data_IF_691223852942
#
_entry.id   IF_691223852942
#
_cell.length_a   1.000
_cell.length_b   1.000
_cell.length_c   1.000
_cell.angle_alpha   90.00
_cell.angle_beta   90.00
_cell.angle_gamma   90.00
#
_symmetry.space_group_name_H-M   'P 1'
#
loop_
_entity.id
_entity.type
_entity.pdbx_description
1 polymer ?
#
# COMPACT_ATOMS: atom_id res chain seq x y z
N UNK A 1 6.62 -21.28 1.45
CA UNK A 1 6.41 -23.15 1.44
C UNK A 1 4.81 -22.80 0.89
N UNK A 2 4.26 -24.21 0.69
CA UNK A 2 3.16 -24.62 -0.09
C UNK A 2 1.95 -23.91 0.55
N UNK A 3 2.14 -23.89 1.64
CA UNK A 3 1.01 -22.73 2.58
C UNK A 3 1.12 -20.95 2.15
N UNK A 4 1.96 -20.42 2.44
CA UNK A 4 2.61 -18.97 1.73
C UNK A 4 1.53 -18.97 0.23
N UNK A 5 2.18 -19.81 -0.82
CA UNK A 5 1.51 -19.94 -1.80
C UNK A 5 0.34 -19.98 -2.34
N UNK A 6 -0.29 -20.91 -1.65
CA UNK A 6 -2.31 -21.00 -1.46
C UNK A 6 -2.54 -19.74 -1.09
N UNK A 7 -1.61 -19.03 -0.17
CA UNK A 7 -2.39 -18.19 1.04
C UNK A 7 -2.53 -16.90 -0.35
N UNK A 8 -1.12 -16.33 -1.02
CA UNK A 8 -1.08 -15.42 -1.93
C UNK A 8 -2.00 -15.34 -3.09
N UNK A 9 -2.81 -17.25 -3.68
CA UNK A 9 -3.30 -17.61 -4.28
C UNK A 9 -5.06 -16.77 -3.79
N UNK A 10 -5.45 -17.17 -2.47
CA UNK A 10 -7.03 -17.27 -1.56
C UNK A 10 -6.72 -15.31 -1.80
N UNK A 11 -5.76 -14.34 -1.49
CA UNK A 11 -5.52 -13.51 -1.68
C UNK A 11 -5.89 -12.72 -2.67
N UNK A 12 -5.45 -13.19 -3.63
CA UNK A 12 -5.54 -12.73 -5.41
C UNK A 12 -7.20 -13.27 -5.67
N UNK A 13 -8.02 -14.33 -5.13
CA UNK A 13 -9.13 -14.49 -5.69
C UNK A 13 -10.41 -13.34 -4.52
N UNK A 14 -9.77 -12.21 -3.50
CA UNK A 14 -10.51 -11.94 -2.49
C UNK A 14 -10.71 -13.35 -1.14
N UNK A 15 -10.29 -14.25 -1.03
CA UNK A 15 -10.55 -14.88 -0.25
C UNK A 15 -9.87 -14.59 0.94
N UNK A 16 -10.10 -13.45 2.03
CA UNK A 16 -8.56 -13.32 2.96
C UNK A 16 -8.58 -13.93 3.95
N UNK A 17 -10.14 -14.70 4.17
CA UNK A 17 -10.33 -15.08 5.54
C UNK A 17 -9.43 -16.86 5.02
N UNK A 18 -9.11 -17.65 4.29
CA UNK A 18 -8.49 -18.51 3.93
C UNK A 18 -7.01 -18.31 3.40
N UNK A 19 -6.74 -17.31 3.07
CA UNK A 19 -5.36 -16.46 3.38
C UNK A 19 -4.88 -16.00 4.71
N UNK A 20 -5.11 -15.55 5.44
CA UNK A 20 -5.25 -15.45 6.88
C UNK A 20 -4.66 -16.89 7.42
N UNK A 21 -5.27 -17.43 7.42
CA UNK A 21 -5.70 -19.19 8.03
C UNK A 21 -4.37 -19.96 7.03
N UNK A 22 -3.93 -19.47 6.33
CA UNK A 22 -2.40 -20.28 5.27
C UNK A 22 -1.40 -19.16 5.97
N UNK A 23 -1.35 -18.21 5.99
CA UNK A 23 -0.69 -17.56 5.98
C UNK A 23 -0.02 -18.26 7.90
N UNK A 24 -1.03 -18.20 8.61
CA UNK A 24 -1.05 -18.17 9.93
C UNK A 24 0.17 -19.68 9.86
N UNK A 25 -0.66 -20.64 9.35
CA UNK A 25 -0.14 -21.70 9.45
C UNK A 25 1.67 -21.93 8.64
N UNK A 26 1.99 -20.78 7.83
CA UNK A 26 3.55 -20.73 7.43
C UNK A 26 3.82 -20.12 8.60
N UNK A 27 3.70 -18.96 9.45
CA UNK A 27 4.26 -18.71 10.65
C UNK A 27 4.10 -19.12 11.46
N UNK A 28 3.49 -20.28 11.91
CA UNK A 28 3.12 -21.65 12.76
C UNK A 28 4.98 -22.30 12.04
N UNK A 29 4.72 -22.58 10.87
CA UNK A 29 5.95 -23.78 10.39
C UNK A 29 7.43 -22.76 10.39
N UNK A 30 7.72 -21.97 10.19
CA UNK A 30 8.44 -21.04 10.43
C UNK A 30 7.56 -19.20 11.16
N UNK A 31 8.49 -19.17 12.31
CA UNK A 31 8.13 -17.56 12.85
C UNK A 31 8.96 -16.31 12.32
N UNK A 32 10.12 -16.83 11.54
CA UNK A 32 10.78 -15.51 11.23
C UNK A 32 10.75 -15.23 10.03
N UNK A 33 9.73 -16.03 9.29
CA UNK A 33 9.43 -15.55 7.68
C UNK A 33 8.73 -13.97 7.69
N UNK A 34 9.37 -13.07 7.23
CA UNK A 34 8.79 -12.12 7.37
C UNK A 34 7.75 -11.86 6.16
N UNK A 35 8.04 -12.27 5.36
CA UNK A 35 6.81 -12.14 3.95
C UNK A 35 5.73 -12.67 4.36
N UNK A 36 5.39 -13.46 5.14
CA UNK A 36 4.00 -14.30 5.90
C UNK A 36 3.31 -13.21 6.50
N UNK A 37 4.00 -12.81 7.66
CA UNK A 37 3.75 -11.62 8.17
C UNK A 37 3.14 -10.36 7.38
N UNK A 38 3.76 -9.86 6.09
CA UNK A 38 3.21 -8.61 5.77
C UNK A 38 2.59 -9.01 4.76
N UNK A 39 2.19 -10.58 4.04
CA UNK A 39 1.23 -11.15 3.37
C UNK A 39 -0.20 -10.94 4.20
N UNK A 40 -0.37 -11.82 5.37
CA UNK A 40 -1.32 -11.62 6.48
C UNK A 40 -1.34 -10.29 7.26
N UNK A 41 -0.85 -9.57 7.21
CA UNK A 41 -1.17 -8.39 7.13
C UNK A 41 -2.19 -7.43 6.45
N UNK A 42 -1.48 -7.61 5.21
CA UNK A 42 -2.31 -7.28 3.74
C UNK A 42 -3.62 -7.73 3.75
N UNK A 43 -3.80 -9.35 4.22
CA UNK A 43 -5.26 -9.44 3.84
C UNK A 43 -5.82 -9.15 5.57
N UNK A 44 -5.56 -8.55 6.51
CA UNK A 44 -5.96 -8.20 7.94
C UNK A 44 -6.87 -6.65 7.30
N UNK A 45 -5.72 -5.94 6.49
CA UNK A 45 -6.10 -4.73 5.96
C UNK A 45 -6.89 -4.60 5.28
N UNK A 46 -7.16 -5.48 4.04
CA UNK A 46 -8.59 -5.67 3.50
C UNK A 46 -9.60 -5.93 3.88
N UNK A 47 -9.63 -6.81 5.19
CA UNK A 47 -11.13 -6.93 5.88
C UNK A 47 -11.12 -5.85 7.11
N UNK A 48 -10.76 -4.65 6.63
CA UNK A 48 -10.78 -3.57 7.82
C UNK A 48 -9.86 -3.97 9.18
N UNK A 49 -9.18 -5.07 9.20
CA UNK A 49 -8.68 -5.56 10.87
C UNK A 49 -7.36 -4.53 11.07
N UNK A 50 -7.00 -3.44 11.28
CA UNK A 50 -6.39 -2.78 10.62
C UNK A 50 -5.26 -2.96 12.18
N UNK A 51 -5.56 -2.67 12.97
CA UNK A 51 -4.88 -3.21 14.40
C UNK A 51 -3.92 -4.69 14.38
N UNK A 52 -4.59 -5.64 13.78
CA UNK A 52 -3.48 -7.01 13.37
C UNK A 52 -2.79 -6.58 12.28
N UNK A 53 -3.24 -5.75 11.38
CA UNK A 53 -2.83 -5.71 10.42
C UNK A 53 -1.31 -5.27 10.66
N UNK A 54 -1.70 -3.82 11.87
CA UNK A 54 -0.31 -3.74 11.98
C UNK A 54 0.44 -4.41 13.00
N UNK A 55 0.18 -4.85 13.92
CA UNK A 55 0.76 -6.20 14.66
C UNK A 55 1.66 -6.80 13.64
N UNK A 56 1.64 -7.12 12.60
CA UNK A 56 1.78 -8.18 11.60
C UNK A 56 2.79 -7.53 11.05
N UNK A 57 3.04 -6.20 10.89
CA UNK A 57 3.45 -5.37 9.91
C UNK A 57 4.88 -4.96 10.96
N UNK A 58 4.64 -4.80 12.00
CA UNK A 58 5.45 -4.22 13.41
C UNK A 58 6.70 -5.79 13.16
N UNK A 59 6.03 -7.06 13.48
CA UNK A 59 6.95 -7.91 13.50
C UNK A 59 7.61 -8.41 12.35
N UNK A 60 7.01 -7.98 11.03
CA UNK A 60 7.82 -8.35 9.61
C UNK A 60 9.32 -7.59 9.90
N UNK A 61 8.73 -5.75 10.60
CA UNK A 61 10.25 -4.80 10.20
C UNK A 61 11.16 -5.37 11.75
N UNK A 62 10.45 -5.92 12.59
CA UNK A 62 11.42 -6.43 13.67
C UNK A 62 12.45 -7.44 13.30
N UNK A 63 11.68 -8.15 12.39
CA UNK A 63 12.42 -9.72 11.57
C UNK A 63 13.26 -8.88 10.55
N UNK A 64 13.03 -7.86 10.20
CA UNK A 64 13.73 -7.28 8.37
C UNK A 64 13.29 -6.03 8.37
N UNK A 65 14.77 -4.85 9.33
CA UNK A 65 14.28 -3.37 9.70
C UNK A 65 14.43 -2.89 8.73
N UNK A 66 15.14 -3.19 7.46
CA UNK A 66 15.09 -2.62 6.35
C UNK A 66 14.14 -3.28 5.16
N UNK A 67 13.07 -3.60 5.24
CA UNK A 67 12.45 -4.22 4.52
C UNK A 67 11.07 -3.01 4.57
N UNK A 68 11.58 -2.19 3.50
CA UNK A 68 10.87 -0.76 2.77
C UNK A 68 9.10 -1.01 2.62
N UNK A 69 8.81 -1.98 1.95
CA UNK A 69 7.67 -2.65 1.90
C UNK A 69 6.77 -2.97 3.16
N UNK A 70 7.27 -3.57 4.30
CA UNK A 70 6.68 -3.00 5.40
C UNK A 70 6.18 -2.24 6.10
N UNK A 71 7.09 -1.25 5.71
CA UNK A 71 6.79 0.07 6.58
C UNK A 71 5.96 0.99 5.24
N UNK A 72 5.67 0.63 4.18
CA UNK A 72 5.14 1.09 3.23
C UNK A 72 3.71 0.87 3.47
N UNK A 73 3.69 -0.32 3.34
CA UNK A 73 2.18 -1.16 4.14
C UNK A 73 1.47 -0.88 5.44
N UNK A 74 2.39 -0.67 6.47
CA UNK A 74 1.85 0.12 7.77
C UNK A 74 1.41 1.42 7.79
N UNK A 75 2.32 2.45 6.95
CA UNK A 75 2.31 3.63 6.65
C UNK A 75 0.62 3.75 5.93
N UNK A 76 0.76 2.84 5.07
CA UNK A 76 -1.00 2.56 4.12
C UNK A 76 -1.86 2.59 5.19
N UNK A 77 -1.83 1.37 6.05
CA UNK A 77 -2.82 1.27 7.20
C UNK A 77 -2.80 2.33 8.03
N UNK A 78 -2.00 2.95 8.82
CA UNK A 78 -2.20 4.47 9.24
C UNK A 78 -3.15 5.47 8.35
N UNK A 79 -2.83 5.03 7.11
CA UNK A 79 -3.94 6.22 6.34
C UNK A 79 -5.12 6.35 6.37
N UNK A 80 -5.21 4.41 6.16
CA UNK A 80 -6.56 4.05 6.53
C UNK A 80 -7.51 4.66 8.15
N UNK A 81 -6.34 4.37 9.06
CA UNK A 81 -6.76 4.94 10.27
C UNK A 81 -6.74 6.46 10.83
N UNK A 82 -7.02 7.36 9.51
CA UNK A 82 -6.33 8.41 9.67
C UNK A 82 -5.85 8.97 10.75
N UNK A 83 -4.37 8.30 10.55
CA UNK A 83 -2.72 8.22 11.55
C UNK A 83 -1.86 9.11 10.68
N UNK A 84 -2.29 10.21 10.12
CA UNK A 84 -1.71 10.64 9.03
C UNK A 84 -0.18 11.13 9.51
N UNK A 85 0.34 11.48 10.61
CA UNK A 85 1.80 11.40 10.73
C UNK A 85 2.96 10.45 11.01
N UNK A 86 2.35 9.39 11.62
CA UNK A 86 2.08 8.03 11.63
C UNK A 86 2.65 6.69 10.38
N UNK A 87 1.54 7.72 9.30
CA UNK A 87 1.82 7.23 8.24
C UNK A 87 3.15 7.74 7.18
N UNK A 88 2.96 9.59 7.27
CA UNK A 88 4.20 9.90 6.94
C UNK A 88 5.41 9.62 6.89
N UNK A 89 5.74 9.27 8.15
CA UNK A 89 7.29 8.36 8.68
C UNK A 89 7.21 7.51 8.36
N UNK A 90 6.34 6.66 8.36
CA UNK A 90 6.47 5.31 7.60
C UNK A 90 6.56 5.17 5.96
N UNK A 91 5.84 5.96 5.38
CA UNK A 91 5.82 5.95 3.90
C UNK A 91 7.48 6.30 3.47
N UNK A 92 7.79 7.69 4.49
CA UNK A 92 9.18 8.11 3.92
C UNK A 92 10.19 7.44 4.62
N UNK A 93 10.15 6.67 5.52
CA UNK A 93 11.21 5.16 5.92
C UNK A 93 11.27 4.32 4.78
N UNK A 94 10.38 4.24 4.18
CA UNK A 94 10.22 2.97 2.77
C UNK A 94 10.67 4.09 1.73
N UNK A 95 10.82 5.18 1.11
CA UNK A 95 11.37 5.80 0.76
C UNK A 95 12.81 6.16 0.53
N UNK A 96 13.23 5.86 1.97
CA UNK A 96 14.64 5.88 2.46
C UNK A 96 15.82 5.04 1.94
N UNK A 97 14.84 3.72 2.54
CA UNK A 97 15.42 2.67 1.83
C UNK A 97 15.26 2.68 0.15
N UNK A 98 14.49 2.75 -0.42
CA UNK A 98 14.28 2.80 -1.97
C UNK A 98 13.66 4.01 -2.64
N UNK A 99 14.37 5.26 -2.96
CA UNK A 99 13.69 6.56 -3.42
C UNK A 99 12.37 6.40 -4.47
N UNK A 100 12.52 4.72 -5.45
CA UNK A 100 12.07 4.66 -6.52
C UNK A 100 10.79 4.01 -6.24
N UNK A 101 10.75 3.60 -5.13
CA UNK A 101 9.46 2.53 -4.43
C UNK A 101 8.00 2.99 -5.17
N UNK A 102 7.44 2.77 -6.40
CA UNK A 102 6.46 3.48 -6.79
C UNK A 102 5.40 3.35 -6.13
N UNK A 103 5.32 2.38 -5.63
CA UNK A 103 4.01 2.26 -4.17
C UNK A 103 4.03 2.92 -3.10
N UNK A 104 5.34 3.09 -2.79
CA UNK A 104 5.76 4.42 -1.48
C UNK A 104 5.19 5.60 -2.11
N UNK A 105 5.76 6.09 -3.54
CA UNK A 105 5.19 7.15 -4.46
C UNK A 105 3.94 7.47 -4.44
N UNK A 106 3.68 6.50 -4.54
CA UNK A 106 1.45 6.61 -4.57
C UNK A 106 1.50 6.83 -2.99
N UNK A 107 1.72 5.98 -1.91
CA UNK A 107 1.37 6.08 -1.04
C UNK A 107 1.70 7.45 -0.12
N UNK A 108 2.15 8.40 -1.02
CA UNK A 108 2.41 9.52 -0.27
C UNK A 108 1.49 10.91 -1.19
N UNK A 109 1.00 10.27 -2.26
CA UNK A 109 0.16 10.83 -2.93
C UNK A 109 -1.72 11.09 -2.01
N UNK A 110 -1.61 9.42 -1.77
CA UNK A 110 -2.92 8.93 -1.10
C UNK A 110 -2.79 9.65 0.62
N UNK A 111 -1.88 9.93 0.75
CA UNK A 111 -1.51 10.46 2.17
C UNK A 111 -2.10 11.93 2.12
N UNK A 112 -1.49 12.48 1.16
CA UNK A 112 -1.69 14.25 1.08
C UNK A 112 -2.97 14.29 0.44
N UNK A 113 -3.23 13.58 -0.64
CA UNK A 113 -5.13 13.49 -0.59
C UNK A 113 -5.79 13.61 0.69
N UNK A 114 -5.19 12.32 1.64
CA UNK A 114 -6.42 12.10 2.96
C UNK A 114 -6.20 13.96 3.58
N UNK A 115 -5.60 14.25 3.58
CA UNK A 115 -5.07 15.68 4.14
C UNK A 115 -5.61 16.65 3.50
N UNK A 116 -6.06 16.29 2.45
CA UNK A 116 -7.26 17.66 1.55
C UNK A 116 -5.87 18.36 0.73
N UNK A 117 -4.70 17.92 0.59
CA UNK A 117 -4.17 18.65 0.19
C UNK A 117 -3.71 18.50 -1.50
N UNK A 118 -4.62 18.84 -2.87
CA UNK A 118 -4.53 18.70 -3.64
C UNK A 118 -3.42 18.79 -4.52
N UNK A 119 -2.35 19.85 -4.23
CA UNK A 119 -1.14 20.22 -4.81
C UNK A 119 0.31 19.06 -4.76
N UNK A 120 0.48 18.77 -3.27
CA UNK A 120 1.04 17.75 -2.99
C UNK A 120 0.71 16.68 -3.33
N UNK A 121 -0.55 16.18 -3.26
CA UNK A 121 -1.10 14.86 -3.57
C UNK A 121 -0.87 14.56 -5.33
N UNK A 122 -0.86 15.72 -5.72
CA UNK A 122 -0.53 15.18 -7.14
C UNK A 122 0.74 15.14 -7.38
N UNK A 123 1.99 16.17 -6.96
CA UNK A 123 2.96 16.19 -6.98
C UNK A 123 3.72 15.05 -7.02
N UNK A 124 3.21 14.08 -5.82
CA UNK A 124 3.37 12.73 -5.56
C UNK A 124 2.84 11.78 -6.92
N UNK A 125 1.75 12.14 -7.55
CA UNK A 125 1.24 10.82 -7.92
C UNK A 125 1.80 11.07 -9.26
N UNK A 126 2.06 12.37 -9.40
CA UNK A 126 2.86 12.48 -11.12
C UNK A 126 4.51 11.96 -10.95
N UNK A 127 5.01 12.10 -9.55
CA UNK A 127 6.16 11.03 -9.11
C UNK A 127 6.39 9.70 -9.47
N UNK A 128 5.30 9.16 -8.87
CA UNK A 128 4.99 7.57 -9.03
C UNK A 128 4.73 7.13 -10.03
N UNK A 129 4.35 7.96 -11.07
CA UNK A 129 3.73 7.52 -12.59
C UNK A 129 5.11 7.50 -13.20
N UNK A 130 5.77 8.93 -13.16
CA UNK A 130 7.13 9.11 -13.88
C UNK A 130 8.03 7.88 -13.61
N UNK A 131 7.50 7.00 -12.57
CA UNK A 131 8.75 6.31 -11.93
C UNK A 131 8.10 4.87 -12.87
N UNK A 132 6.71 4.93 -13.17
CA UNK A 132 6.52 3.53 -14.10
C UNK A 132 5.09 3.01 -13.01
N UNK A 133 4.37 3.73 -12.01
CA UNK A 133 3.42 3.64 -11.46
C UNK A 133 2.22 3.62 -12.66
N UNK A 134 1.42 2.54 -13.24
CA UNK A 134 0.66 2.68 -14.02
C UNK A 134 -0.81 2.08 -13.50
N UNK A 135 -0.73 2.11 -12.56
CA UNK A 135 -2.33 1.53 -12.20
C UNK A 135 -3.65 2.08 -12.29
N UNK A 136 -3.96 2.76 -13.80
CA UNK A 136 -4.71 3.69 -13.68
C UNK A 136 -6.36 3.16 -13.60
N UNK A 137 -6.99 2.15 -13.17
CA UNK A 137 -8.18 2.02 -12.78
C UNK A 137 -8.07 2.07 -10.92
N UNK A 138 -6.77 1.51 -10.28
CA UNK A 138 -6.62 2.24 -9.52
C UNK A 138 -6.81 3.60 -9.03
N UNK A 139 -5.99 4.36 -9.39
CA UNK A 139 -6.15 6.00 -9.31
C UNK A 139 -7.10 6.66 -9.67
N UNK A 140 -8.43 6.14 -10.46
CA UNK A 140 -9.07 6.68 -11.22
C UNK A 140 -10.56 5.86 -10.01
N UNK A 141 -10.40 5.31 -9.47
CA UNK A 141 -11.77 4.62 -8.75
C UNK A 141 -11.58 4.26 -6.60
N UNK A 142 -10.06 4.57 -6.66
CA UNK A 142 -9.81 4.67 -5.07
C UNK A 142 -10.43 5.90 -4.02
N UNK A 143 -10.74 5.36 -3.32
CA UNK A 143 -11.47 6.07 -2.20
C UNK A 143 -10.66 7.17 -1.97
N UNK A 144 -8.83 6.48 -1.95
CA UNK A 144 -8.44 7.30 -0.92
C UNK A 144 -7.86 9.03 -1.82
N UNK A 145 -8.53 8.86 -3.22
CA UNK A 145 -8.40 10.37 -3.95
C UNK A 145 -9.38 10.83 -4.30
N UNK A 146 -10.96 10.30 -3.35
CA UNK A 146 -12.01 11.29 -3.35
C UNK A 146 -11.55 12.93 -2.85
N UNK A 147 -10.82 12.93 -2.16
CA UNK A 147 -10.77 14.49 -1.48
C UNK A 147 -10.20 15.53 -2.55
N UNK A 148 -9.40 14.30 -3.70
CA UNK A 148 -8.73 15.65 -4.88
C UNK A 148 -9.21 15.10 -6.10
N UNK A 149 -10.38 14.42 -6.21
CA UNK A 149 -10.97 13.94 -7.21
C UNK A 149 -11.11 14.99 -8.45
N UNK A 150 -11.75 16.30 -8.39
CA UNK A 150 -12.22 17.33 -8.20
C UNK A 150 -11.67 18.62 -8.98
N UNK A 151 -10.20 18.23 -8.39
CA UNK A 151 -8.81 18.95 -8.78
C UNK A 151 -8.48 19.51 -9.84
N UNK A 152 -8.01 20.60 -10.39
CA UNK A 152 -7.59 21.06 -11.80
C UNK A 152 -6.82 19.91 -11.89
N UNK A 153 -5.59 19.74 -11.10
CA UNK A 153 -4.34 18.58 -11.18
C UNK A 153 -4.60 17.38 -11.77
N UNK A 154 -5.35 16.76 -10.70
CA UNK A 154 -6.31 15.42 -10.83
C UNK A 154 -6.78 14.83 -11.89
N UNK A 155 -7.93 15.86 -12.24
CA UNK A 155 -8.18 15.73 -13.53
C UNK A 155 -7.12 15.65 -15.03
N UNK A 156 -6.13 16.45 -14.65
CA UNK A 156 -5.17 16.55 -15.84
C UNK A 156 -4.34 15.35 -15.61
N UNK A 157 -4.07 14.68 -14.55
CA UNK A 157 -3.07 13.66 -14.68
C UNK A 157 -4.35 12.41 -15.32
N UNK A 158 -5.15 12.17 -14.89
CA UNK A 158 -6.71 11.04 -15.35
C UNK A 158 -6.71 11.25 -16.69
N UNK A 159 -6.48 12.65 -17.57
CA UNK A 159 -6.94 12.83 -19.16
C UNK A 159 -5.26 11.91 -19.94
N UNK A 160 -4.49 12.85 -19.19
CA UNK A 160 -3.34 12.11 -19.74
C UNK A 160 -3.42 10.55 -19.85
N UNK A 161 -3.92 9.77 -19.44
CA UNK A 161 -3.92 8.24 -18.71
C UNK A 161 -4.90 8.08 -20.46
N UNK A 162 -5.75 8.75 -20.59
CA UNK A 162 -7.22 7.71 -21.84
C UNK A 162 -5.99 8.48 -22.95
N UNK A 163 -5.12 8.60 -23.43
CA UNK A 163 -4.52 9.35 -24.87
C UNK A 163 -3.25 8.57 -24.89
N UNK A 164 -2.73 7.53 -23.62
CA UNK A 164 -1.57 6.43 -24.15
C UNK A 164 -2.21 5.39 -23.99
N UNK A 165 -2.98 5.04 -24.18
CA UNK A 165 -4.00 4.02 -24.71
C UNK A 165 -4.31 3.68 -25.87
N UNK A 166 -4.33 5.01 -26.80
CA UNK A 166 -4.52 5.07 -28.23
C UNK A 166 -3.71 5.26 -29.01
N UNK A 167 -2.28 5.01 -29.15
CA UNK A 167 -1.09 4.99 -29.38
C UNK A 167 -0.50 3.12 -29.15
#
# INVERSE_FOLDING_TARGET
GAYSNRGIAYQKKGQYGLSIADFTKAIELNSDFDMAYINRGNAYQEIGQYDLSIADFNRAIDLSPQNGMAYNNRGFTFILMERYEEAENDIKKSLEFNPNNIYALNSMAELYSAKNDAEEACMWLKKAIGKGYNNWSYIKTSKTYDNIRNSPCFIEIISRSSRAVEQ
#
